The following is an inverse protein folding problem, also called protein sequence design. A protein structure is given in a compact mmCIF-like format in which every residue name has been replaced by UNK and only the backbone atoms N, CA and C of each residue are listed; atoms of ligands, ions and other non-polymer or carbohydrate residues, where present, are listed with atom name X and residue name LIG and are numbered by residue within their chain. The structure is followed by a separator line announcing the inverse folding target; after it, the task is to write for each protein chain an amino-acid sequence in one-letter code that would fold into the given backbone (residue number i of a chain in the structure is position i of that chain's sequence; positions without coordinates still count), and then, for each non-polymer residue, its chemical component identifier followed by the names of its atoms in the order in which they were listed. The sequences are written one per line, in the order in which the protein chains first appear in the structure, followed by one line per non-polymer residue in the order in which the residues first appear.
data_IF_893739472198
#
_entry.id   IF_893739472198
#
_cell.length_a   1.000
_cell.length_b   1.000
_cell.length_c   1.000
_cell.angle_alpha   90.00
_cell.angle_beta   90.00
_cell.angle_gamma   90.00
#
_symmetry.space_group_name_H-M   'P 1'
#
loop_
_entity.id
_entity.type
_entity.pdbx_description
1 polymer ?
#
# COMPACT_ATOMS: atom_id res chain seq x y z
N UNK A 1 -23.38 29.05 -20.44
CA UNK A 1 -21.49 29.03 -20.30
C UNK A 1 -21.29 29.09 -19.03
N UNK A 2 -22.18 29.40 -18.22
CA UNK A 2 -21.32 29.27 -16.85
C UNK A 2 -21.04 27.79 -16.13
N UNK A 3 -22.45 26.75 -16.02
CA UNK A 3 -22.24 25.65 -15.65
C UNK A 3 -20.63 24.59 -16.09
N UNK A 4 -20.21 24.65 -17.62
CA UNK A 4 -19.11 24.15 -17.90
C UNK A 4 -18.02 24.19 -17.05
N UNK A 5 -17.99 25.49 -17.26
CA UNK A 5 -16.44 25.93 -16.62
C UNK A 5 -15.97 25.61 -14.75
N UNK A 6 -17.38 25.53 -14.60
CA UNK A 6 -17.84 25.66 -13.48
C UNK A 6 -17.31 24.15 -12.19
N UNK A 7 -17.90 23.01 -13.80
CA UNK A 7 -17.39 21.81 -13.86
C UNK A 7 -16.29 21.24 -13.90
N UNK A 8 -15.51 22.59 -15.33
CA UNK A 8 -13.83 22.29 -15.59
C UNK A 8 -13.07 22.41 -14.05
N UNK A 9 -13.29 23.37 -13.56
CA UNK A 9 -12.93 24.00 -12.13
C UNK A 9 -12.97 23.23 -11.07
N UNK A 10 -13.90 22.82 -10.97
CA UNK A 10 -14.18 21.69 -10.02
C UNK A 10 -13.59 20.30 -10.24
N UNK A 11 -13.36 19.85 -11.20
CA UNK A 11 -12.34 18.57 -11.44
C UNK A 11 -11.17 18.55 -11.62
N UNK A 12 -11.08 19.95 -12.07
CA UNK A 12 -9.11 20.79 -11.80
C UNK A 12 -8.60 20.92 -9.94
N UNK A 13 -9.38 21.07 -9.21
CA UNK A 13 -9.57 20.69 -7.58
C UNK A 13 -9.47 20.15 -7.10
N UNK A 14 -10.01 18.42 -7.42
CA UNK A 14 -10.09 17.01 -7.11
C UNK A 14 -9.13 16.26 -7.82
N UNK A 15 -7.66 15.57 -7.55
CA UNK A 15 -7.45 15.11 -8.12
C UNK A 15 -7.07 13.51 -7.55
N UNK A 16 -8.17 13.00 -8.17
CA UNK A 16 -8.06 11.26 -7.64
C UNK A 16 -6.98 10.61 -7.74
N UNK A 17 -6.20 10.16 -6.64
CA UNK A 17 -5.30 9.44 -6.69
C UNK A 17 -5.94 7.75 -6.62
N UNK A 18 -5.78 7.03 -7.78
CA UNK A 18 -5.75 5.21 -7.51
C UNK A 18 -4.77 4.86 -6.55
N UNK A 19 -4.39 3.95 -6.56
CA UNK A 19 -3.34 3.14 -5.42
C UNK A 19 -3.64 1.83 -5.75
N UNK A 20 -2.86 0.79 -6.19
CA UNK A 20 -2.59 -0.37 -5.78
C UNK A 20 -1.57 -1.22 -5.12
N UNK A 21 -1.90 -1.44 -4.05
CA UNK A 21 -1.52 -1.84 -2.73
C UNK A 21 -0.79 -3.20 -3.05
N UNK A 22 0.03 -3.90 -3.06
CA UNK A 22 0.88 -5.32 -2.70
C UNK A 22 1.80 -5.16 -1.41
N UNK A 23 1.84 -6.97 -1.31
CA UNK A 23 3.36 -6.81 -0.22
C UNK A 23 3.46 -8.29 -0.50
N UNK A 24 4.72 -9.19 0.40
CA UNK A 24 4.77 -10.14 0.25
C UNK A 24 4.88 -11.08 -0.49
N UNK A 25 5.27 -10.39 -2.06
CA UNK A 25 5.53 -11.52 -3.27
C UNK A 25 6.45 -12.42 -3.26
N UNK A 26 8.06 -12.43 -2.50
CA UNK A 26 9.16 -13.12 -2.19
C UNK A 26 9.52 -13.69 -3.63
N UNK A 27 9.58 -12.63 -5.06
CA UNK A 27 9.94 -12.93 -6.57
C UNK A 27 8.79 -13.26 -7.07
N UNK A 28 8.11 -13.82 -6.41
CA UNK A 28 6.87 -14.26 -7.14
C UNK A 28 5.77 -13.19 -7.73
N UNK A 29 5.54 -12.61 -9.17
CA UNK A 29 4.36 -11.71 -9.60
C UNK A 29 3.74 -12.67 -10.29
N UNK A 30 2.66 -12.29 -9.87
CA UNK A 30 1.16 -12.79 -11.09
C UNK A 30 0.83 -11.49 -11.93
N UNK A 31 0.85 -12.35 -13.34
CA UNK A 31 0.55 -11.44 -14.83
C UNK A 31 -0.88 -11.12 -13.77
N UNK A 32 -1.98 -11.35 -13.35
CA UNK A 32 -3.33 -10.60 -12.77
C UNK A 32 -2.96 -9.63 -12.18
N UNK A 33 -1.82 -9.36 -11.76
CA UNK A 33 -1.26 -8.38 -10.79
C UNK A 33 -1.43 -7.34 -12.09
N UNK A 34 -0.88 -7.45 -12.89
CA UNK A 34 -1.08 -6.16 -14.02
C UNK A 34 -2.43 -5.49 -14.38
N UNK A 35 -3.66 -6.79 -14.77
CA UNK A 35 -4.50 -6.49 -15.21
C UNK A 35 -5.72 -5.98 -13.73
N UNK A 36 -5.41 -6.48 -13.04
CA UNK A 36 -6.01 -5.75 -11.54
C UNK A 36 -5.58 -4.12 -11.62
N UNK A 37 -4.49 -3.71 -11.68
CA UNK A 37 -3.53 -2.59 -11.60
C UNK A 37 -3.53 -2.04 -12.52
N UNK A 38 -4.04 -1.91 -13.56
CA UNK A 38 -4.00 -1.08 -15.14
C UNK A 38 -4.68 -0.08 -14.41
N UNK A 39 -5.46 0.21 -14.28
CA UNK A 39 -6.19 1.72 -14.00
C UNK A 39 -5.74 2.31 -12.69
N UNK A 40 -4.51 1.90 -12.15
CA UNK A 40 -4.03 2.47 -11.05
C UNK A 40 -3.03 3.51 -11.26
N UNK A 41 -2.94 4.72 -10.35
CA UNK A 41 -2.22 6.04 -10.91
C UNK A 41 -0.24 5.42 -10.49
N UNK A 42 -0.52 4.53 -9.23
CA UNK A 42 0.65 4.59 -8.61
C UNK A 42 0.24 2.81 -7.65
N UNK A 43 1.29 2.01 -7.82
CA UNK A 43 1.68 0.94 -6.85
C UNK A 43 2.54 1.31 -5.65
N UNK A 44 2.23 0.63 -4.84
CA UNK A 44 2.61 0.86 -3.33
C UNK A 44 3.30 -0.50 -2.85
N UNK A 45 4.46 -1.20 -2.19
CA UNK A 45 4.60 -2.39 -1.95
C UNK A 45 5.25 -2.47 -0.72
N UNK A 46 4.41 -3.22 0.36
CA UNK A 46 4.82 -2.64 1.55
C UNK A 46 6.05 -3.90 2.27
N UNK A 47 6.93 -4.31 1.31
CA UNK A 47 7.94 -4.84 1.06
C UNK A 47 7.85 -6.52 1.14
N UNK A 48 9.43 -7.03 1.43
CA UNK A 48 9.78 -8.31 0.73
C UNK A 48 8.92 -8.40 -0.64
N UNK A 49 9.90 -8.01 -1.46
CA UNK A 49 9.56 -8.14 -2.72
C UNK A 49 10.27 -9.68 -3.45
N UNK A 50 11.22 -9.76 -3.03
CA UNK A 50 12.22 -10.92 -3.64
C UNK A 50 12.44 -10.59 -5.04
N UNK A 51 13.33 -10.95 -6.10
CA UNK A 51 14.32 -10.42 -6.62
C UNK A 51 13.01 -10.32 -8.09
N UNK A 52 13.54 -9.58 -8.67
CA UNK A 52 13.09 -9.38 -10.13
C UNK A 52 11.38 -7.92 -9.76
N UNK A 53 10.34 -8.17 -8.61
CA UNK A 53 9.48 -7.44 -8.79
C UNK A 53 9.41 -6.22 -8.62
N UNK A 54 10.64 -5.17 -7.84
CA UNK A 54 10.19 -3.77 -8.73
C UNK A 54 10.49 -3.46 -9.47
N UNK A 55 11.83 -4.43 -10.46
CA UNK A 55 11.70 -3.89 -11.57
C UNK A 55 10.68 -4.20 -12.38
N UNK A 56 10.10 -5.12 -12.42
CA UNK A 56 8.59 -5.32 -13.59
C UNK A 56 7.37 -4.02 -12.85
N UNK A 57 7.37 -4.04 -11.78
CA UNK A 57 6.49 -3.38 -11.13
C UNK A 57 6.28 -1.78 -11.86
N UNK A 58 8.00 -1.58 -11.10
CA UNK A 58 8.75 0.65 -11.74
C UNK A 58 8.41 0.53 -13.47
N UNK A 59 8.43 -0.44 -14.07
CA UNK A 59 8.35 -0.79 -15.67
C UNK A 59 7.18 -0.57 -16.09
N UNK A 60 6.22 -1.18 -15.16
CA UNK A 60 4.92 -1.07 -15.13
C UNK A 60 3.76 0.07 -15.01
N UNK A 61 4.29 0.84 -13.62
CA UNK A 61 3.55 2.24 -13.13
C UNK A 61 4.41 2.22 -12.13
N UNK A 62 4.49 3.99 -11.76
CA UNK A 62 5.18 4.63 -10.44
C UNK A 62 4.71 3.69 -9.70
N UNK A 63 6.39 3.23 -8.89
CA UNK A 63 6.50 2.75 -7.33
C UNK A 63 6.69 3.05 -6.61
N UNK A 64 6.32 2.69 -5.23
CA UNK A 64 6.49 3.27 -4.04
C UNK A 64 6.71 1.87 -3.40
N UNK A 65 7.85 1.62 -2.25
CA UNK A 65 7.55 0.71 -1.99
C UNK A 65 8.53 1.10 -0.47
N UNK A 66 8.81 0.13 0.82
CA UNK A 66 9.64 0.16 1.65
C UNK A 66 10.25 -1.66 1.57
N UNK A 67 11.36 -1.91 2.11
CA UNK A 67 12.14 -3.19 2.34
C UNK A 67 11.57 -4.13 3.13
N UNK A 68 11.70 -5.15 3.01
CA UNK A 68 10.97 -6.42 3.89
C UNK A 68 12.73 -6.84 4.77
N UNK A 69 12.20 -7.97 5.33
CA UNK A 69 13.12 -9.04 6.09
C UNK A 69 13.71 -9.33 5.17
N UNK A 70 13.42 -10.11 3.98
CA UNK A 70 13.85 -10.70 3.23
C UNK A 70 14.48 -10.22 1.84
N UNK A 71 14.41 -9.03 1.61
CA UNK A 71 14.93 -8.49 1.05
C UNK A 71 16.46 -7.64 0.92
N UNK A 72 17.49 -8.07 -0.20
CA UNK A 72 18.24 -7.98 -0.49
C UNK A 72 19.40 -6.40 -0.81
N UNK A 73 20.18 -6.16 -0.36
CA UNK A 73 20.54 -4.99 -0.65
C UNK A 73 20.25 -4.17 -2.13
N UNK A 74 20.05 -5.16 -2.72
CA UNK A 74 19.53 -4.02 -4.10
C UNK A 74 18.74 -3.24 -3.82
N UNK A 75 17.65 -4.54 -3.01
CA UNK A 75 16.22 -3.28 -2.62
C UNK A 75 16.11 -2.65 -1.37
N UNK A 76 17.45 -2.72 -0.86
CA UNK A 76 17.53 -2.07 0.54
C UNK A 76 17.81 -0.36 0.20
N UNK A 77 18.75 -0.33 -0.69
CA UNK A 77 19.03 0.65 -1.35
C UNK A 77 18.15 1.98 -2.11
N UNK A 78 16.98 0.92 -2.68
CA UNK A 78 16.33 1.35 -3.38
C UNK A 78 15.05 2.29 -2.80
N UNK A 79 14.81 1.50 -1.69
CA UNK A 79 13.70 1.59 -1.04
C UNK A 79 13.72 1.71 0.77
N UNK A 80 13.40 2.56 1.66
CA UNK A 80 13.46 2.57 3.03
C UNK A 80 12.97 1.60 3.75
N UNK A 81 13.25 1.46 4.75
CA UNK A 81 12.83 0.76 6.17
C UNK A 81 11.22 1.22 6.58
N UNK A 82 11.30 2.50 6.35
CA UNK A 82 10.03 3.42 6.46
C UNK A 82 9.99 4.45 5.75
N UNK A 83 8.69 4.19 5.21
CA UNK A 83 8.32 5.60 4.18
C UNK A 83 7.31 6.35 4.81
N UNK A 84 7.23 7.48 5.11
CA UNK A 84 6.28 8.90 5.37
C UNK A 84 6.28 9.87 4.12
N UNK A 85 4.93 9.48 3.74
CA UNK A 85 4.68 10.63 2.48
C UNK A 85 3.35 11.17 2.82
N UNK A 86 3.28 12.31 2.06
CA UNK A 86 2.08 13.06 1.74
C UNK A 86 1.72 12.22 0.37
N UNK A 87 0.48 11.79 0.41
CA UNK A 87 -0.55 11.51 -0.78
C UNK A 87 -2.02 12.39 -0.90
N UNK A 88 -1.79 13.14 -1.93
CA UNK A 88 -3.07 14.45 -1.16
C UNK A 88 -2.86 15.18 -0.16
N UNK A 89 -3.86 15.10 0.34
CA UNK A 89 -3.91 15.50 2.07
C UNK A 89 -3.50 14.54 3.11
N UNK A 90 -3.60 12.77 2.06
CA UNK A 90 -3.46 11.99 3.34
C UNK A 90 -1.78 11.73 3.99
N UNK A 91 -1.77 11.74 5.08
CA UNK A 91 -0.57 11.65 5.60
C UNK A 91 -0.51 9.65 5.79
N UNK A 92 0.70 9.32 5.00
CA UNK A 92 0.99 8.34 4.66
C UNK A 92 2.15 7.11 5.39
N UNK A 93 1.67 6.53 6.33
CA UNK A 93 3.21 5.62 7.05
C UNK A 93 3.05 4.26 6.35
N UNK A 94 4.01 4.35 5.69
CA UNK A 94 4.56 2.88 5.02
C UNK A 94 5.66 1.82 6.14
N UNK A 95 5.72 0.73 6.17
CA UNK A 95 6.55 -0.23 6.92
C UNK A 95 6.28 -1.57 6.96
N UNK A 96 7.50 -2.51 6.76
CA UNK A 96 6.72 -3.90 6.30
C UNK A 96 6.72 -4.36 7.54
N UNK A 97 7.06 -4.07 8.74
CA UNK A 97 7.11 -4.89 10.18
C UNK A 97 6.32 -3.72 11.14
N UNK A 98 5.41 -3.53 10.97
CA UNK A 98 4.79 -2.64 11.89
C UNK A 98 3.82 -2.79 12.72
N UNK A 99 3.20 -4.28 12.60
CA UNK A 99 1.66 -4.98 13.71
C UNK A 99 0.24 -4.25 13.04
N UNK A 100 -0.21 -4.14 13.82
CA UNK A 100 -1.60 -3.38 13.66
C UNK A 100 -2.31 -3.04 14.72
N UNK A 101 -3.63 -2.63 15.05
CA UNK A 101 -4.41 -1.36 15.66
C UNK A 101 -4.31 -2.33 16.86
N UNK A 102 -3.91 -1.82 17.69
CA UNK A 102 -3.76 -2.93 19.59
C UNK A 102 -2.62 -4.01 19.74
N UNK A 103 -1.55 -3.99 18.74
CA UNK A 103 -0.73 -5.01 18.62
C UNK A 103 0.71 -4.43 17.25
N UNK A 104 0.86 -3.00 17.73
CA UNK A 104 1.97 -2.38 16.63
C UNK A 104 3.55 -2.49 17.44
N UNK A 105 3.98 -3.31 16.91
CA UNK A 105 5.54 -3.37 16.41
C UNK A 105 5.88 -2.60 17.35
N UNK A 106 7.04 -3.04 18.73
CA UNK A 106 8.25 -2.12 19.25
C UNK A 106 8.95 -1.11 18.46
N UNK A 107 8.56 -1.28 17.50
CA UNK A 107 9.69 -0.48 16.48
C UNK A 107 8.96 1.03 16.14
N UNK A 108 8.10 0.62 15.91
CA UNK A 108 6.71 1.90 15.30
C UNK A 108 6.06 2.33 16.61
N UNK A 109 5.69 1.77 17.50
CA UNK A 109 4.90 1.88 18.51
C UNK A 109 5.53 3.44 18.96
N UNK A 110 7.02 4.24 19.53
CA UNK A 110 6.65 4.92 19.70
C UNK A 110 6.44 6.18 18.90
N UNK A 111 6.36 6.16 17.72
CA UNK A 111 6.01 7.61 17.02
C UNK A 111 4.84 7.05 16.41
N UNK A 112 3.99 5.79 16.32
CA UNK A 112 2.65 6.26 16.17
C UNK A 112 1.15 6.30 17.25
N UNK A 113 1.98 6.63 18.29
CA UNK A 113 0.98 6.88 19.36
C UNK A 113 1.01 8.30 19.87
N UNK A 114 2.22 9.38 19.29
CA UNK A 114 2.54 10.29 19.42
C UNK A 114 2.52 11.11 18.19
N UNK A 115 2.59 10.52 16.89
CA UNK A 115 2.77 11.48 16.05
C UNK A 115 1.60 10.29 14.81
N UNK A 116 0.33 9.88 15.14
CA UNK A 116 -0.33 9.00 13.96
C UNK A 116 -0.33 9.28 12.68
N UNK A 117 -0.18 8.24 11.70
CA UNK A 117 -0.61 8.78 10.36
C UNK A 117 -2.17 8.73 9.85
N UNK A 118 -2.87 9.45 9.01
CA UNK A 118 -4.22 9.07 8.42
C UNK A 118 -4.35 7.40 8.07
N UNK A 119 -2.93 7.05 7.48
CA UNK A 119 -2.99 5.60 7.00
C UNK A 119 -1.92 5.10 7.25
N UNK A 120 -1.87 4.02 7.65
CA UNK A 120 -0.40 2.83 7.81
C UNK A 120 -0.87 1.65 7.61
N UNK A 121 0.56 1.89 7.03
CA UNK A 121 0.36 0.61 5.85
C UNK A 121 1.80 -0.23 6.09
N UNK A 122 1.22 -1.70 5.97
CA UNK A 122 2.31 -2.79 6.99
C UNK A 122 2.15 -4.44 5.78
N UNK A 123 2.99 -4.90 5.49
CA UNK A 123 3.08 -6.49 5.53
C UNK A 123 3.68 -7.61 6.43
N UNK A 124 4.45 -8.33 5.77
CA UNK A 124 5.32 -9.44 6.90
C UNK A 124 4.20 -10.44 7.77
N UNK A 125 3.07 -10.15 7.82
CA UNK A 125 2.11 -11.15 8.41
C UNK A 125 1.48 -12.01 7.61
N UNK A 126 1.43 -12.00 6.35
CA UNK A 126 0.57 -12.14 4.96
C UNK A 126 -1.25 -12.62 5.39
N UNK A 127 -1.42 -11.40 6.11
CA UNK A 127 -2.52 -11.84 6.48
C UNK A 127 -3.43 -10.33 6.24
N UNK A 128 -4.53 -10.51 5.38
CA UNK A 128 -4.88 -9.07 4.74
C UNK A 128 -5.59 -9.09 5.93
N UNK A 129 -5.51 -7.26 6.24
CA UNK A 129 -6.34 -7.02 7.56
C UNK A 129 -6.37 -5.31 6.84
N UNK A 130 -7.66 -4.98 6.99
CA UNK A 130 -8.20 -3.30 7.06
C UNK A 130 -8.91 -3.33 8.73
N UNK A 131 -8.24 -2.49 9.52
CA UNK A 131 -8.80 -1.38 10.21
C UNK A 131 -9.13 -0.07 10.93
N UNK A 132 -9.57 0.54 10.83
CA UNK A 132 -9.68 1.82 12.04
C UNK A 132 -9.16 0.92 13.46
N UNK A 133 -7.55 1.97 13.78
CA UNK A 133 -7.34 2.96 14.94
C UNK A 133 -8.53 3.99 15.57
N UNK A 134 -9.27 3.81 16.34
CA UNK A 134 -10.41 4.52 17.23
C UNK A 134 -9.21 5.49 17.75
N UNK A 135 -8.19 5.13 18.99
CA UNK A 135 -7.53 5.75 20.04
C UNK A 135 -6.55 6.73 19.00
N UNK A 136 -6.08 6.49 17.58
CA UNK A 136 -5.57 7.33 17.24
C UNK A 136 -5.88 7.89 15.75
N UNK A 137 -7.54 7.30 15.59
CA UNK A 137 -8.16 8.11 14.19
C UNK A 137 -6.92 7.90 12.98
N UNK A 138 -6.68 6.61 12.89
CA UNK A 138 -5.82 5.63 11.67
C UNK A 138 -6.36 4.86 10.86
N UNK A 139 -6.40 4.83 9.59
CA UNK A 139 -6.85 3.58 9.13
C UNK A 139 -5.71 2.52 8.69
N UNK A 140 -5.80 1.32 9.29
CA UNK A 140 -4.42 0.07 9.16
C UNK A 140 -4.98 -0.49 7.97
N UNK A 141 -3.99 -0.86 7.03
CA UNK A 141 -3.96 -2.01 5.59
C UNK A 141 -3.01 -2.75 5.62
N UNK A 142 -3.29 -4.06 5.60
CA UNK A 142 -2.10 -4.86 5.21
C UNK A 142 -3.06 -5.55 4.43
N UNK A 143 -2.20 -5.77 3.01
CA UNK A 143 -2.78 -5.99 2.06
C UNK A 143 -2.89 -7.77 1.69
N UNK A 144 -2.35 -8.67 2.49
CA UNK A 144 -1.94 -10.07 2.43
C UNK A 144 -0.73 -9.92 1.79
N UNK A 145 -0.61 -11.27 1.58
CA UNK A 145 0.89 -11.93 0.92
C UNK A 145 0.43 -11.95 -0.68
N UNK A 146 0.88 -11.23 -2.16
CA UNK A 146 0.32 -11.52 -3.12
C UNK A 146 1.67 -12.67 -3.64
N UNK A 147 2.30 -12.85 -3.01
CA UNK A 147 3.34 -14.20 -3.68
C UNK A 147 2.60 -15.62 -2.95
N UNK A 148 3.77 -16.81 -3.20
CA UNK A 148 2.92 -18.04 -2.50
C UNK A 148 4.16 -18.37 -1.57
N UNK A 149 5.39 -17.82 -1.30
CA UNK A 149 5.40 -18.19 -0.17
C UNK A 149 5.05 -17.93 1.10
N UNK A 150 4.55 -18.77 2.10
CA UNK A 150 4.61 -18.83 3.27
C UNK A 150 3.03 -19.71 3.72
N UNK A 151 2.35 -19.45 4.44
CA UNK A 151 1.52 -19.80 5.53
C UNK A 151 -0.19 -19.75 5.25
N UNK A 152 -0.56 -18.13 4.24
CA UNK A 152 -1.85 -17.81 3.80
C UNK A 152 -2.15 -18.86 2.66
N UNK A 153 -3.48 -18.93 2.78
CA UNK A 153 -4.37 -19.91 1.68
C UNK A 153 -5.00 -18.97 0.86
N UNK A 154 -5.04 -17.83 0.92
CA UNK A 154 -5.35 -17.24 -0.64
C UNK A 154 -4.08 -15.93 -0.40
N UNK A 155 -3.88 -15.93 -1.59
CA UNK A 155 -3.15 -14.36 -2.42
C UNK A 155 -4.00 -13.40 -2.42
N UNK A 156 -3.82 -12.33 -1.71
CA UNK A 156 -4.51 -11.02 -2.13
C UNK A 156 -3.62 -9.54 -2.39
N UNK A 157 -4.39 -8.39 -3.17
CA UNK A 157 -4.31 -7.32 -3.92
C UNK A 157 -5.19 -6.29 -2.90
N UNK A 158 -4.90 -5.13 -2.67
CA UNK A 158 -5.65 -3.99 -2.26
C UNK A 158 -6.08 -2.92 -3.34
N UNK A 159 -6.67 -2.41 -3.58
CA UNK A 159 -7.38 -0.87 -4.52
C UNK A 159 -8.01 -0.15 -3.69
N UNK A 160 -7.74 1.07 -3.77
CA UNK A 160 -8.19 2.17 -3.08
C UNK A 160 -8.44 2.97 -3.82
N UNK A 161 -8.65 4.57 -3.66
CA UNK A 161 -8.97 5.73 -3.90
C UNK A 161 -8.58 7.08 -2.46
N UNK A 162 -7.49 7.78 -3.55
CA UNK A 162 -6.94 8.46 -2.54
C UNK A 162 -7.78 10.26 -3.09
N UNK A 163 -8.76 10.84 -2.08
CA UNK A 163 -9.26 12.33 -2.97
C UNK A 163 -9.25 13.26 -1.74
N UNK A 164 -8.68 14.22 -2.27
CA UNK A 164 -8.05 15.02 -0.84
C UNK A 164 -8.13 14.91 0.32
N UNK A 165 -8.62 14.40 1.79
CA UNK A 165 -8.06 14.22 3.05
C UNK A 165 -8.86 12.31 3.13
N UNK A 166 -9.43 11.80 1.84
CA UNK A 166 -10.60 10.87 1.80
C UNK A 166 -9.78 9.72 1.62
N UNK A 167 -10.02 8.74 2.14
CA UNK A 167 -9.43 7.47 1.48
C UNK A 167 -11.03 6.50 1.01
N UNK A 168 -11.21 5.99 -0.14
CA UNK A 168 -11.96 5.37 -0.21
C UNK A 168 -12.40 4.68 -1.34
N UNK A 169 -13.42 3.94 -1.60
CA UNK A 169 -13.66 2.82 -2.92
C UNK A 169 -12.60 1.82 -2.27
N UNK A 170 -11.84 0.90 -1.53
CA UNK A 170 -11.33 0.52 -1.04
C UNK A 170 -11.86 -1.28 -1.31
N UNK A 171 -11.03 -1.57 -2.20
CA UNK A 171 -11.46 -2.94 -2.56
C UNK A 171 -10.69 -4.16 -2.43
N UNK A 172 -10.61 -4.95 -2.01
CA UNK A 172 -9.74 -6.63 -1.99
C UNK A 172 -9.80 -7.56 -2.78
N UNK A 173 -8.87 -7.77 -3.53
CA UNK A 173 -8.84 -8.52 -4.66
C UNK A 173 -7.97 -9.95 -4.77
N UNK A 174 -8.79 -11.17 -4.84
CA UNK A 174 -8.44 -12.31 -4.30
C UNK A 174 -7.75 -12.96 -5.80
N UNK A 175 -6.51 -13.50 -5.12
CA UNK A 175 -5.94 -13.89 -6.72
C UNK A 175 -5.87 -15.48 -6.66
N UNK A 176 -6.15 -15.89 -7.88
CA UNK A 176 -6.48 -17.37 -7.71
C UNK A 176 -5.55 -18.03 -8.15
N UNK A 177 -5.56 -19.35 -7.22
CA UNK A 177 -4.41 -20.49 -7.12
C UNK A 177 -3.32 -19.65 -6.16
N UNK A 178 -2.93 -20.43 -5.56
CA UNK A 178 -1.64 -20.95 -5.04
C UNK A 178 -0.22 -21.15 -5.31
#
# INVERSE_FOLDING_TARGET
MCAKVYTLLYNLLYIMKKIGLISDTHGFLDEAVFKHFDQVDEIWHAGDFGPHVATELSTFKPLRGVFGNIDDGVIRNEFPEHNRFQCEQVDVWMTHIGGYPGRYSTFVKPEIYTNPPKLFITGHSHILKVMFDEKIKCLHINPGAAGKHGWHKVRTLVRFCITDENIHTLEVIELSGR
#
